data_IF_366507295578
#
_entry.id   IF_366507295578
#
_cell.length_a   1.000
_cell.length_b   1.000
_cell.length_c   1.000
_cell.angle_alpha   90.00
_cell.angle_beta   90.00
_cell.angle_gamma   90.00
#
_symmetry.space_group_name_H-M   'P 1'
#
loop_
_entity.id
_entity.type
_entity.pdbx_description
1 polymer ?
#
# COMPACT_ATOMS: atom_id res chain seq x y z
N UNK A 1 0.91 -13.49 26.73
CA UNK A 1 1.73 -13.06 25.64
C UNK A 1 1.96 -11.18 25.81
N UNK A 2 2.84 -10.96 25.71
CA UNK A 2 2.57 -8.59 26.14
C UNK A 2 2.51 -8.31 24.99
N UNK A 3 1.02 -7.66 24.76
CA UNK A 3 0.65 -7.07 23.80
C UNK A 3 1.56 -5.92 22.76
N UNK A 4 2.38 -5.49 23.48
CA UNK A 4 3.32 -4.47 23.78
C UNK A 4 4.40 -4.68 22.49
N UNK A 5 5.04 -5.96 23.05
CA UNK A 5 5.89 -6.85 22.10
C UNK A 5 5.32 -7.23 20.72
N UNK A 6 4.11 -7.65 20.84
CA UNK A 6 3.60 -8.20 19.31
C UNK A 6 3.65 -6.55 18.41
N UNK A 7 3.50 -5.10 19.11
CA UNK A 7 2.70 -4.36 18.23
C UNK A 7 3.84 -3.45 18.15
N UNK A 8 5.15 -3.08 18.87
CA UNK A 8 6.54 -3.10 18.46
C UNK A 8 7.24 -4.21 17.39
N UNK A 9 6.73 -4.72 17.81
CA UNK A 9 6.97 -6.08 16.47
C UNK A 9 6.67 -5.84 14.79
N UNK A 10 5.64 -6.08 15.46
CA UNK A 10 4.38 -5.41 13.88
C UNK A 10 4.98 -4.20 13.13
N UNK A 11 5.18 -3.38 14.14
CA UNK A 11 5.60 -1.67 13.39
C UNK A 11 7.38 -2.18 12.93
N UNK A 12 7.88 -3.01 13.33
CA UNK A 12 9.41 -2.78 12.99
C UNK A 12 9.59 -3.61 11.37
N UNK A 13 8.57 -4.82 11.31
CA UNK A 13 8.29 -5.46 10.18
C UNK A 13 7.62 -5.00 9.16
N UNK A 14 6.34 -3.98 9.32
CA UNK A 14 5.71 -3.10 8.60
C UNK A 14 6.82 -1.96 8.00
N UNK A 15 7.35 -1.66 8.75
CA UNK A 15 8.13 -0.54 8.35
C UNK A 15 9.79 -0.93 7.61
N UNK A 16 9.75 -2.07 7.82
CA UNK A 16 11.01 -3.41 7.14
C UNK A 16 10.42 -3.22 5.45
N UNK A 17 9.58 -3.86 5.62
CA UNK A 17 8.60 -4.28 4.35
C UNK A 17 8.25 -3.23 3.51
N UNK A 18 7.59 -1.81 3.88
CA UNK A 18 7.61 -0.75 3.16
C UNK A 18 8.66 -0.28 2.55
N UNK A 19 10.17 -0.52 3.43
CA UNK A 19 11.58 0.12 2.42
C UNK A 19 11.92 -0.62 1.66
N UNK A 20 11.73 -2.01 1.51
CA UNK A 20 12.19 -2.62 0.72
C UNK A 20 11.42 -2.94 -0.43
N UNK A 21 10.14 -3.06 -0.41
CA UNK A 21 8.87 -3.04 -0.72
C UNK A 21 8.61 -2.04 -1.96
N UNK A 22 8.75 -0.85 -1.34
CA UNK A 22 8.30 0.25 -1.74
C UNK A 22 9.86 0.76 -2.74
N UNK A 23 10.39 0.44 -2.33
CA UNK A 23 11.64 0.44 -3.08
C UNK A 23 12.05 -0.39 -4.40
N UNK A 24 11.65 -1.57 -4.31
CA UNK A 24 11.57 -2.58 -5.12
C UNK A 24 10.52 -1.82 -6.73
N UNK A 25 9.40 -1.82 -5.92
CA UNK A 25 8.62 -1.16 -7.11
C UNK A 25 8.62 0.21 -7.69
N UNK A 26 9.22 0.72 -6.95
CA UNK A 26 10.03 2.46 -7.79
C UNK A 26 10.96 2.17 -8.64
N UNK A 27 11.84 1.16 -8.01
CA UNK A 27 13.07 1.17 -9.11
C UNK A 27 12.87 -0.06 -10.00
N UNK A 28 12.09 -1.40 -9.96
CA UNK A 28 12.04 -2.19 -11.14
C UNK A 28 10.32 -1.58 -11.92
N UNK A 29 9.65 -1.53 -11.03
CA UNK A 29 8.12 -1.50 -12.12
C UNK A 29 7.57 0.22 -12.16
N UNK A 30 7.76 1.30 -11.64
CA UNK A 30 7.23 2.20 -11.93
C UNK A 30 8.29 3.40 -12.71
N UNK A 31 9.73 3.08 -12.40
CA UNK A 31 10.96 4.12 -12.24
C UNK A 31 10.59 5.49 -12.27
N UNK A 32 10.64 5.47 -11.05
CA UNK A 32 9.75 6.84 -11.19
C UNK A 32 11.05 8.38 -11.54
N UNK A 33 10.54 9.29 -11.78
CA UNK A 33 11.32 10.51 -12.30
C UNK A 33 11.01 11.51 -11.74
N UNK A 34 11.41 11.84 -11.02
CA UNK A 34 10.93 13.72 -10.22
C UNK A 34 11.10 14.74 -11.48
N UNK A 35 11.46 15.12 -12.32
CA UNK A 35 11.71 15.47 -13.14
C UNK A 35 10.93 15.61 -14.47
N UNK A 36 10.26 14.16 -14.98
CA UNK A 36 9.41 14.18 -15.87
C UNK A 36 8.09 14.96 -15.23
N UNK A 37 7.28 15.38 -16.62
CA UNK A 37 6.06 16.23 -15.90
C UNK A 37 5.28 14.75 -15.90
N UNK A 38 4.07 14.69 -14.78
CA UNK A 38 2.94 13.94 -14.87
C UNK A 38 1.90 14.13 -16.18
N UNK A 39 1.41 12.88 -16.64
CA UNK A 39 0.07 13.40 -17.64
C UNK A 39 -1.10 14.34 -16.99
N UNK A 40 -1.16 14.62 -15.51
CA UNK A 40 -1.86 15.17 -14.80
C UNK A 40 -1.40 16.76 -15.61
N UNK A 41 -0.13 17.03 -15.77
CA UNK A 41 0.20 18.05 -16.65
C UNK A 41 0.80 18.43 -17.50
N UNK A 42 0.59 17.48 -18.68
CA UNK A 42 0.73 17.38 -19.92
C UNK A 42 -0.38 17.51 -20.78
N UNK A 43 -1.88 16.80 -20.45
CA UNK A 43 -2.62 16.42 -20.89
C UNK A 43 -4.01 17.03 -20.22
N UNK A 44 -3.72 18.26 -19.51
CA UNK A 44 -4.53 19.12 -18.60
C UNK A 44 -6.23 19.53 -19.56
N UNK A 45 -6.75 18.06 -19.24
CA UNK A 45 -7.88 18.31 -20.04
C UNK A 45 -9.82 19.16 -18.54
N UNK A 46 -9.16 18.77 -17.69
CA UNK A 46 -9.64 19.59 -16.43
C UNK A 46 -11.10 18.18 -15.87
N UNK A 47 -11.35 17.24 -16.71
CA UNK A 47 -12.19 16.00 -16.40
C UNK A 47 -11.13 14.87 -16.26
N UNK A 48 -9.87 14.03 -17.01
CA UNK A 48 -9.20 13.22 -16.24
C UNK A 48 -8.18 13.73 -16.05
N UNK A 49 -7.24 14.47 -16.41
CA UNK A 49 -6.05 14.76 -16.08
C UNK A 49 -6.17 16.47 -14.81
N UNK A 50 -6.10 16.41 -14.18
CA UNK A 50 -5.97 17.60 -13.02
C UNK A 50 -4.80 17.87 -12.48
N UNK A 51 -4.02 18.46 -11.86
CA UNK A 51 -2.77 19.18 -11.03
C UNK A 51 -3.38 19.25 -9.65
N UNK A 52 -3.29 18.24 -8.93
CA UNK A 52 -3.77 18.30 -7.67
C UNK A 52 -2.68 18.27 -6.84
N UNK A 53 -2.59 18.49 -5.28
CA UNK A 53 -1.79 18.37 -4.19
C UNK A 53 -1.87 17.37 -4.08
N UNK A 54 -0.06 16.93 -3.97
CA UNK A 54 0.37 15.32 -3.70
C UNK A 54 -0.50 14.82 -2.43
N UNK A 55 -0.90 15.58 -1.48
CA UNK A 55 -1.08 15.21 -0.46
C UNK A 55 -3.13 14.65 -0.45
N UNK A 56 -3.65 15.43 -1.62
CA UNK A 56 -4.79 15.37 -1.41
C UNK A 56 -5.50 14.14 -2.56
N UNK A 57 -4.08 14.05 -3.33
CA UNK A 57 -4.06 12.79 -3.99
C UNK A 57 -4.15 11.42 -3.46
N UNK A 58 -3.05 11.93 -2.60
CA UNK A 58 -2.99 10.40 -1.27
C UNK A 58 -4.38 10.46 -0.90
N UNK A 59 -4.92 11.41 -0.31
CA UNK A 59 -6.22 11.14 0.38
C UNK A 59 -7.38 10.25 -0.14
N UNK A 60 -7.08 10.71 -1.43
CA UNK A 60 -8.34 9.82 -2.45
C UNK A 60 -8.03 8.25 -2.34
N UNK A 61 -6.64 8.00 -2.72
CA UNK A 61 -6.60 6.71 -3.04
C UNK A 61 -6.27 5.79 -1.81
N UNK A 62 -6.02 6.71 -0.26
CA UNK A 62 -5.99 6.39 0.73
C UNK A 62 -7.17 5.48 1.19
N UNK A 63 -8.43 6.64 1.60
CA UNK A 63 -10.33 6.77 1.03
C UNK A 63 -10.38 5.16 0.89
N UNK A 64 -10.24 4.66 -0.61
CA UNK A 64 -10.31 3.55 -1.29
C UNK A 64 -10.37 2.43 -0.93
N UNK A 65 -8.85 1.86 0.01
CA UNK A 65 -8.05 0.78 0.50
C UNK A 65 -9.08 1.15 2.20
N UNK A 66 -9.17 2.34 2.88
CA UNK A 66 -9.54 1.88 4.14
C UNK A 66 -10.63 1.66 4.35
N UNK A 67 -11.77 1.40 3.30
CA UNK A 67 -12.97 0.85 3.60
C UNK A 67 -13.19 -0.35 4.04
N UNK A 68 -11.72 -1.27 3.12
CA UNK A 68 -11.91 -2.59 3.04
C UNK A 68 -11.41 -2.89 4.45
N UNK A 69 -10.58 -2.54 5.22
CA UNK A 69 -9.55 -3.06 6.08
C UNK A 69 -10.06 -3.29 7.69
N UNK A 70 -11.03 -2.73 8.04
CA UNK A 70 -11.70 -2.69 8.98
C UNK A 70 -12.65 -3.49 9.46
N UNK A 71 -13.04 -4.15 8.06
CA UNK A 71 -13.86 -5.40 7.83
C UNK A 71 -13.56 -6.61 7.84
N UNK A 72 -12.80 -7.01 7.33
CA UNK A 72 -11.75 -8.06 7.08
C UNK A 72 -11.15 -8.41 8.37
N UNK A 73 -10.11 -7.25 8.94
CA UNK A 73 -9.26 -7.59 9.89
C UNK A 73 -10.14 -8.22 10.96
N UNK A 74 -11.01 -7.45 11.76
CA UNK A 74 -11.89 -8.34 12.59
C UNK A 74 -12.70 -10.18 11.89
N UNK A 75 -12.96 -9.89 11.06
CA UNK A 75 -13.39 -11.12 10.77
C UNK A 75 -12.39 -12.24 10.51
N UNK A 76 -11.33 -12.35 9.74
CA UNK A 76 -10.21 -12.98 10.21
C UNK A 76 -9.89 -13.23 11.41
N UNK A 77 -9.70 -12.86 12.44
CA UNK A 77 -9.19 -12.77 13.81
C UNK A 77 -10.45 -13.51 14.63
N UNK A 78 -11.59 -13.02 14.53
CA UNK A 78 -12.87 -14.14 15.00
C UNK A 78 -12.84 -15.24 15.01
N UNK A 79 -12.64 -15.77 13.26
CA UNK A 79 -12.85 -16.85 12.58
C UNK A 79 -11.67 -17.72 12.71
N UNK A 80 -9.96 -17.60 12.78
CA UNK A 80 -9.36 -17.89 12.53
C UNK A 80 -7.83 -17.62 13.57
N UNK A 81 -8.69 -16.89 14.76
CA UNK A 81 -7.79 -16.16 16.06
C UNK A 81 -6.79 -14.81 15.65
N UNK A 82 -6.14 -14.88 16.42
CA UNK A 82 -5.11 -13.40 16.19
C UNK A 82 -3.84 -13.85 15.65
N UNK A 83 -3.00 -15.12 15.60
CA UNK A 83 -2.27 -15.23 15.30
C UNK A 83 -2.49 -15.13 13.64
N UNK A 84 -3.15 -15.98 12.73
CA UNK A 84 -3.30 -15.77 11.06
C UNK A 84 -3.61 -14.19 10.88
N UNK A 85 -4.32 -13.61 11.65
CA UNK A 85 -4.60 -12.15 11.26
C UNK A 85 -3.77 -11.16 11.37
N UNK A 86 -2.96 -11.48 12.63
CA UNK A 86 -1.44 -10.72 12.45
C UNK A 86 -0.28 -11.11 10.73
N UNK A 87 -0.57 -12.14 10.75
CA UNK A 87 0.63 -12.73 9.64
C UNK A 87 -0.53 -12.21 8.20
N UNK A 88 -1.71 -12.42 8.12
CA UNK A 88 -2.29 -11.81 7.09
C UNK A 88 -2.04 -10.22 6.63
N UNK A 89 -2.18 -9.29 8.25
CA UNK A 89 -1.92 -8.03 8.51
C UNK A 89 -0.23 -7.53 7.67
N UNK A 90 0.32 -8.71 8.03
CA UNK A 90 2.07 -8.14 7.59
C UNK A 90 2.54 -8.94 6.70
N UNK A 91 1.58 -9.58 6.18
CA UNK A 91 2.22 -10.82 4.76
C UNK A 91 1.25 -9.90 3.26
N UNK A 92 0.35 -10.16 3.25
CA UNK A 92 -0.80 -9.38 2.47
C UNK A 92 -0.53 -8.59 1.44
N UNK A 93 0.41 -6.83 2.12
CA UNK A 93 0.71 -5.74 1.41
C UNK A 93 2.24 -6.34 0.35
N UNK A 94 2.63 -6.95 0.75
CA UNK A 94 4.00 -7.69 0.38
C UNK A 94 4.16 -8.76 -0.81
N UNK A 95 2.58 -9.78 -0.90
CA UNK A 95 2.16 -10.62 -1.43
C UNK A 95 2.55 -10.15 -3.00
N UNK A 96 2.20 -9.35 -3.48
CA UNK A 96 1.83 -8.75 -5.11
C UNK A 96 3.21 -8.60 -5.65
N UNK A 97 4.30 -8.98 -5.26
CA UNK A 97 5.69 -9.45 -5.80
C UNK A 97 5.63 -10.40 -6.66
N UNK A 98 4.56 -11.13 -6.83
CA UNK A 98 4.72 -12.49 -7.85
C UNK A 98 3.77 -12.26 -8.74
N UNK A 99 2.93 -11.29 -9.04
CA UNK A 99 1.99 -10.57 -9.98
C UNK A 99 2.61 -9.92 -11.53
N UNK A 100 3.18 -10.74 -11.62
CA UNK A 100 3.69 -10.39 -13.34
C UNK A 100 2.95 -9.58 -14.20
N UNK A 101 3.11 -8.34 -13.85
CA UNK A 101 2.36 -7.57 -15.16
C UNK A 101 2.41 -7.57 -16.43
N UNK A 102 1.89 -8.71 -16.75
CA UNK A 102 1.35 -9.03 -18.70
C UNK A 102 1.21 -7.61 -19.16
N UNK A 103 2.21 -7.12 -20.01
CA UNK A 103 2.02 -5.65 -20.34
C UNK A 103 0.78 -5.71 -21.48
N UNK A 104 0.18 -4.75 -20.89
CA UNK A 104 -0.72 -4.74 -21.70
C UNK A 104 -0.14 -3.40 -23.12
#
# INVERSE_FOLDING_TARGET
>A
MNSVIVLILGFVVAFLGYRVYAKYIDTKIIKSDPQKATPAKMYMDGVEFMPTNKNVLFGYQFKSIAGAAPIIGPIIAIQWGWLPALVWILGAPYSSAGFRTTPA
#
